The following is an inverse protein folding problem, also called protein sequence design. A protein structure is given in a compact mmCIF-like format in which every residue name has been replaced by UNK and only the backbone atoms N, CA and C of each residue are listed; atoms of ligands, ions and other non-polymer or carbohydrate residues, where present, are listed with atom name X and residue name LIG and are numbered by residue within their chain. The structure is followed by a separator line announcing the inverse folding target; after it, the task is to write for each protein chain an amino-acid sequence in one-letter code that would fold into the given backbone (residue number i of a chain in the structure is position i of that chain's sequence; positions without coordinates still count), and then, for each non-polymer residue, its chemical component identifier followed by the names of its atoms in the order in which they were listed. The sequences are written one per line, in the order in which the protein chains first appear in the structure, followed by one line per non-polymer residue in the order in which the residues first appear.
data_IF_309802372488
#
_entry.id   IF_309802372488
#
_cell.length_a   1.000
_cell.length_b   1.000
_cell.length_c   1.000
_cell.angle_alpha   90.00
_cell.angle_beta   90.00
_cell.angle_gamma   90.00
#
_symmetry.space_group_name_H-M   'P 1'
#
loop_
_entity.id
_entity.type
_entity.pdbx_description
1 polymer ?
#
# COMPACT_ATOMS: atom_id res chain seq x y z
N UNK A 1 11.38 -19.07 32.99
CA UNK A 1 10.25 -18.69 32.51
C UNK A 1 10.50 -17.09 32.30
N UNK A 2 10.50 -16.79 30.56
CA UNK A 2 10.30 -15.55 30.06
C UNK A 2 11.17 -15.99 28.74
N UNK A 3 10.23 -16.43 27.59
CA UNK A 3 10.50 -16.05 26.32
C UNK A 3 9.65 -15.21 26.23
N UNK A 4 9.48 -14.33 25.59
CA UNK A 4 8.65 -13.28 25.62
C UNK A 4 8.24 -13.45 23.86
N UNK A 5 7.01 -13.79 23.77
CA UNK A 5 6.22 -13.99 22.62
C UNK A 5 7.16 -12.49 21.32
N UNK A 6 7.82 -13.14 20.73
CA UNK A 6 7.84 -12.36 19.18
C UNK A 6 6.27 -12.45 18.32
N UNK A 7 5.60 -11.54 19.25
CA UNK A 7 4.05 -11.31 18.58
C UNK A 7 4.18 -11.11 17.03
N UNK A 8 4.27 -12.15 16.15
CA UNK A 8 3.88 -11.99 15.03
C UNK A 8 3.03 -10.93 14.07
N UNK A 9 3.88 -9.99 13.51
CA UNK A 9 3.36 -9.43 12.32
C UNK A 9 1.64 -9.20 12.44
N UNK A 10 1.07 -7.82 12.00
CA UNK A 10 -0.35 -8.54 11.29
C UNK A 10 -0.32 -8.72 10.16
N UNK A 11 -0.93 -9.95 9.42
CA UNK A 11 -1.34 -10.23 7.93
C UNK A 11 -2.36 -9.36 6.77
N UNK A 12 -3.04 -8.93 7.85
CA UNK A 12 -4.30 -8.43 7.74
C UNK A 12 -4.49 -6.89 8.48
N UNK A 13 -5.04 -6.09 7.91
CA UNK A 13 -5.30 -4.56 8.46
C UNK A 13 -6.75 -4.50 8.36
N UNK A 14 -8.07 -4.02 9.29
CA UNK A 14 -9.21 -3.73 8.93
C UNK A 14 -9.26 -1.65 9.56
N UNK A 15 -9.62 -1.42 8.27
CA UNK A 15 -9.83 -0.08 8.12
C UNK A 15 -10.83 0.80 9.08
N UNK A 16 -10.30 1.71 10.06
CA UNK A 16 -10.85 2.92 10.48
C UNK A 16 -11.29 3.73 10.25
N UNK A 17 -12.23 4.42 11.03
CA UNK A 17 -12.65 5.74 10.62
C UNK A 17 -11.52 6.75 10.46
N UNK A 18 -11.15 7.37 9.55
CA UNK A 18 -10.13 8.53 9.00
C UNK A 18 -9.15 8.24 9.10
N UNK A 19 -8.95 6.46 8.45
CA UNK A 19 -7.80 6.21 7.64
C UNK A 19 -7.47 6.32 6.40
N UNK A 20 -6.32 6.92 5.93
CA UNK A 20 -5.80 6.58 4.81
C UNK A 20 -4.65 5.82 4.36
N UNK A 21 -4.51 5.23 3.11
CA UNK A 21 -3.58 4.10 2.92
C UNK A 21 -2.12 4.22 3.17
N UNK A 22 -1.47 5.40 2.90
CA UNK A 22 -0.80 6.53 3.96
C UNK A 22 -0.25 6.34 5.13
N UNK A 23 -1.47 6.80 5.93
CA UNK A 23 -1.31 6.54 7.40
C UNK A 23 -1.24 5.36 7.78
N UNK A 24 -1.90 4.00 7.27
CA UNK A 24 -1.88 2.37 7.57
C UNK A 24 -0.81 2.19 6.90
N UNK A 25 0.21 2.44 5.90
CA UNK A 25 1.50 1.73 5.65
C UNK A 25 2.87 2.43 6.90
N UNK A 26 2.55 3.62 6.99
CA UNK A 26 3.11 4.39 8.15
C UNK A 26 3.50 3.68 9.56
N UNK A 27 2.33 2.84 9.75
CA UNK A 27 2.53 2.03 11.19
C UNK A 27 3.67 1.82 11.37
N UNK A 28 4.16 1.40 12.26
CA UNK A 28 5.71 0.33 12.13
C UNK A 28 5.42 -1.35 12.30
N UNK A 29 3.91 -1.68 12.83
CA UNK A 29 3.06 -3.09 12.93
C UNK A 29 3.31 -3.67 11.27
N UNK A 30 3.08 -2.37 10.31
CA UNK A 30 2.54 -2.77 8.79
C UNK A 30 3.70 -2.77 7.65
N UNK A 31 4.33 -1.93 7.73
CA UNK A 31 5.64 -1.56 7.12
C UNK A 31 6.74 -0.46 7.74
N UNK A 32 5.86 0.50 8.52
CA UNK A 32 6.68 1.57 8.75
C UNK A 32 6.82 2.94 8.25
N UNK A 33 6.85 2.45 6.78
CA UNK A 33 7.24 3.51 5.90
C UNK A 33 5.36 3.95 5.16
N UNK A 34 5.14 5.13 5.08
CA UNK A 34 4.23 5.71 4.51
C UNK A 34 4.06 5.96 3.19
N UNK A 35 5.52 5.76 2.33
CA UNK A 35 5.49 5.93 0.84
C UNK A 35 5.39 4.51 0.39
N UNK A 36 5.22 3.31 1.23
CA UNK A 36 4.68 2.13 0.98
C UNK A 36 3.48 2.06 0.89
N UNK A 37 2.71 2.82 1.00
CA UNK A 37 1.07 2.52 0.83
C UNK A 37 0.72 1.93 -0.83
N UNK A 38 1.43 2.17 -1.60
CA UNK A 38 0.97 1.48 -2.85
C UNK A 38 1.04 -0.29 -2.91
N UNK A 39 1.73 -0.91 -1.83
CA UNK A 39 2.13 -2.23 -1.51
C UNK A 39 0.26 -2.47 -1.16
N UNK A 40 -0.34 -1.62 -0.28
CA UNK A 40 -1.83 -2.35 0.50
C UNK A 40 -2.57 -1.75 -0.92
N UNK A 41 -2.45 -1.24 -1.69
CA UNK A 41 -3.51 -0.68 -3.14
C UNK A 41 -3.10 -1.77 -3.70
N UNK A 42 -1.65 -2.26 -4.31
CA UNK A 42 -1.90 -3.37 -5.59
C UNK A 42 -2.09 -4.81 -4.89
N UNK A 43 -1.95 -5.11 -3.62
CA UNK A 43 -2.30 -6.26 -2.83
C UNK A 43 -3.86 -6.44 -2.63
N UNK A 44 -4.75 -5.69 -2.60
CA UNK A 44 -6.17 -5.23 -2.51
C UNK A 44 -6.71 -4.94 -3.84
N UNK A 45 -6.37 -4.67 -4.67
CA UNK A 45 -6.61 -4.11 -6.39
C UNK A 45 -8.05 -4.30 -6.30
N UNK A 46 -8.43 -5.52 -5.99
CA UNK A 46 -10.54 -5.98 -6.09
C UNK A 46 -11.05 -5.27 -5.25
N UNK A 47 -10.42 -5.09 -3.63
CA UNK A 47 -11.54 -4.85 -2.52
C UNK A 47 -11.01 -2.89 -2.98
N UNK A 48 -10.32 -2.68 -3.45
CA UNK A 48 -10.08 -1.11 -3.45
C UNK A 48 -9.91 -0.39 -5.22
N UNK A 49 -11.43 0.30 -5.02
CA UNK A 49 -11.48 0.80 -5.88
C UNK A 49 -10.63 2.20 -6.53
N UNK A 50 -10.71 3.10 -5.84
CA UNK A 50 -9.60 4.20 -6.01
C UNK A 50 -8.49 4.11 -4.73
N UNK A 51 -7.23 4.36 -4.68
CA UNK A 51 -6.57 4.11 -3.22
C UNK A 51 -6.83 5.42 -2.39
N UNK A 52 -7.20 6.51 -2.88
CA UNK A 52 -7.91 7.66 -2.22
C UNK A 52 -8.90 7.11 -1.70
N UNK A 53 -9.99 6.45 -1.82
CA UNK A 53 -11.25 6.40 -1.02
C UNK A 53 -11.20 4.74 -0.79
N UNK A 54 -10.80 4.67 0.81
CA UNK A 54 -10.91 3.65 1.47
C UNK A 54 -12.16 3.85 2.46
N UNK A 55 -12.90 2.79 2.95
CA UNK A 55 -14.09 2.55 3.91
C UNK A 55 -13.73 2.26 5.08
N UNK A 56 -13.73 2.63 6.67
CA UNK A 56 -14.16 1.71 7.55
C UNK A 56 -15.18 0.12 7.26
N UNK A 57 -13.80 -0.75 8.05
CA UNK A 57 -14.76 -2.09 8.05
C UNK A 57 -13.67 -3.13 7.07
N UNK A 58 -13.43 -2.38 5.59
CA UNK A 58 -12.74 -2.79 4.89
C UNK A 58 -11.64 -3.75 5.73
N UNK A 59 -11.15 -5.18 4.90
CA UNK A 59 -10.17 -5.85 5.74
C UNK A 59 -9.14 -5.94 4.40
N UNK A 60 -7.99 -5.26 4.72
CA UNK A 60 -6.61 -5.12 3.61
C UNK A 60 -5.76 -6.12 3.54
N UNK A 61 -5.39 -7.05 2.98
CA UNK A 61 -4.11 -8.05 3.08
C UNK A 61 -2.57 -7.19 3.19
N UNK A 62 -1.96 -7.24 4.18
CA UNK A 62 -0.72 -6.34 4.35
C UNK A 62 0.33 -7.69 4.01
N UNK A 63 0.70 -7.63 2.55
CA UNK A 63 2.01 -8.40 1.84
C UNK A 63 3.05 -7.97 2.46
N UNK A 64 3.88 -8.88 3.20
CA UNK A 64 5.23 -7.93 2.79
C UNK A 64 6.34 -9.00 2.58
N UNK A 65 5.82 -10.20 1.41
CA UNK A 65 7.03 -10.51 0.70
C UNK A 65 7.02 -10.15 -0.59
N UNK A 66 7.58 -8.96 -0.40
CA UNK A 66 7.60 -7.86 -1.75
C UNK A 66 8.92 -7.55 -1.99
N UNK A 67 9.59 -8.37 -3.80
CA UNK A 67 11.01 -7.77 -3.92
C UNK A 67 11.37 -6.46 -3.62
N UNK A 68 12.56 -6.26 -3.53
CA UNK A 68 13.57 -5.06 -3.17
C UNK A 68 12.79 -3.66 -4.58
N UNK A 69 12.60 -3.86 -5.90
CA UNK A 69 12.28 -3.59 -7.25
C UNK A 69 10.77 -3.43 -6.58
N UNK A 70 9.79 -3.84 -6.10
CA UNK A 70 8.68 -3.92 -6.23
C UNK A 70 8.33 -2.54 -4.62
N UNK A 71 8.81 -2.48 -3.64
CA UNK A 71 9.01 -1.75 -3.02
C UNK A 71 9.78 -0.48 -3.19
N UNK A 72 11.10 0.16 -4.31
CA UNK A 72 10.76 0.88 -4.74
C UNK A 72 10.08 1.30 -5.75
N UNK A 73 9.70 0.74 -6.60
CA UNK A 73 8.18 0.97 -7.25
C UNK A 73 7.21 1.94 -6.78
N UNK A 74 7.16 1.15 -5.72
CA UNK A 74 5.80 1.79 -4.68
C UNK A 74 5.97 2.94 -4.26
N UNK A 75 7.67 3.07 -3.55
CA UNK A 75 8.07 4.44 -3.14
C UNK A 75 7.98 5.32 -4.05
N UNK A 76 8.38 4.86 -5.45
CA UNK A 76 8.40 6.06 -6.80
C UNK A 76 7.44 6.44 -6.91
N UNK A 77 6.59 5.52 -7.05
CA UNK A 77 5.01 5.92 -7.35
C UNK A 77 4.39 6.77 -6.31
N UNK A 78 4.18 6.32 -4.94
CA UNK A 78 3.96 7.31 -3.89
C UNK A 78 4.42 9.05 -3.83
N UNK A 79 5.73 8.73 -4.59
CA UNK A 79 6.11 10.61 -4.77
C UNK A 79 5.96 11.07 -6.02
N UNK A 80 5.74 10.56 -6.79
CA UNK A 80 5.34 10.72 -8.32
C UNK A 80 4.14 10.95 -8.79
N UNK A 81 3.01 10.29 -7.92
CA UNK A 81 1.51 10.29 -8.18
C UNK A 81 1.29 11.04 -8.99
N UNK A 82 1.25 12.74 -8.20
CA UNK A 82 0.53 14.07 -8.50
C UNK A 82 -0.36 13.60 -7.30
N UNK A 83 -1.36 14.91 -7.27
CA UNK A 83 -2.65 15.14 -6.57
C UNK A 83 -3.84 13.82 -6.26
N UNK A 84 -4.06 14.29 -4.67
CA UNK A 84 -5.47 13.18 -4.47
C UNK A 84 -6.39 13.61 -5.29
N UNK A 85 -7.27 12.51 -5.56
CA UNK A 85 -8.19 12.19 -5.94
C UNK A 85 -9.06 12.19 -5.12
N UNK A 86 -10.48 12.49 -5.81
CA UNK A 86 -11.57 12.53 -4.61
C UNK A 86 -12.83 10.49 -5.30
N UNK A 87 -12.19 9.92 -5.99
CA UNK A 87 -13.51 9.17 -6.54
C UNK A 87 -12.98 8.22 -7.81
N UNK A 88 -11.95 8.71 -8.76
CA UNK A 88 -10.83 7.56 -9.09
C UNK A 88 -9.36 7.75 -9.44
N UNK A 89 -9.05 6.51 -9.67
CA UNK A 89 -7.68 6.07 -9.77
C UNK A 89 -7.36 6.72 -11.00
N UNK A 90 -5.97 7.42 -10.83
CA UNK A 90 -5.58 8.34 -11.69
C UNK A 90 -4.45 7.32 -12.94
N UNK A 91 -4.30 8.22 -13.77
CA UNK A 91 -3.44 7.02 -15.12
C UNK A 91 -2.14 6.49 -14.65
N UNK A 92 -1.56 7.01 -13.77
CA UNK A 92 -0.69 6.36 -12.71
C UNK A 92 -0.79 5.51 -11.80
N UNK A 93 -1.94 5.80 -10.85
CA UNK A 93 -2.54 4.00 -9.94
C UNK A 93 -2.56 3.14 -11.22
N UNK A 94 -3.61 3.39 -12.45
CA UNK A 94 -3.33 2.05 -13.23
C UNK A 94 -2.28 1.57 -13.90
N UNK A 95 -1.16 2.46 -14.29
CA UNK A 95 0.02 2.13 -14.65
C UNK A 95 0.46 1.56 -13.82
N UNK A 96 0.76 1.81 -12.19
CA UNK A 96 0.98 1.00 -11.50
C UNK A 96 0.63 -0.23 -10.76
N UNK A 97 -0.56 -0.80 -10.75
CA UNK A 97 -1.71 -1.89 -10.92
C UNK A 97 -1.20 -2.69 -12.04
N UNK A 98 -1.04 -2.26 -13.07
CA UNK A 98 -0.98 -3.51 -14.53
C UNK A 98 0.25 -3.68 -14.74
N UNK A 99 1.51 -2.86 -14.32
CA UNK A 99 2.65 -2.99 -15.13
C UNK A 99 3.47 -3.62 -13.93
N UNK A 100 4.51 -4.52 -14.54
CA UNK A 100 5.75 -5.50 -13.41
C UNK A 100 6.34 -4.22 -13.10
N UNK A 101 6.69 -4.52 -11.49
CA UNK A 101 7.81 -3.10 -11.19
C UNK A 101 9.23 -3.15 -11.65
N UNK A 102 9.30 -3.29 -12.67
CA UNK A 102 10.18 -3.72 -13.44
C UNK A 102 10.40 -2.76 -14.90
N UNK A 103 9.23 -2.89 -15.35
CA UNK A 103 8.63 -1.77 -16.28
C UNK A 103 8.55 -0.68 -15.97
N UNK A 104 7.59 -0.48 -15.01
CA UNK A 104 7.12 0.51 -14.39
C UNK A 104 8.51 1.56 -14.03
N UNK A 105 9.38 0.92 -13.27
CA UNK A 105 10.81 1.59 -13.09
C UNK A 105 11.88 2.30 -14.52
N UNK A 106 11.13 1.62 -15.41
CA UNK A 106 11.76 2.27 -16.90
C UNK A 106 11.75 3.01 -17.74
N UNK A 107 10.34 3.14 -17.13
CA UNK A 107 9.30 4.66 -17.98
C UNK A 107 9.81 5.88 -17.19
N UNK A 108 11.31 6.00 -15.95
CA UNK A 108 11.40 7.53 -14.92
C UNK A 108 11.78 8.14 -16.20
#
# INVERSE_FOLDING_TARGET
MLAALKRALPSTYTVVKGNTLWAISGKKKIYGNPYEWPLIYKANASKIHSPDLIFPGQIFTINRSMTRIQIDAAIYHAKHRGAWTLTQPTGSDLKYLHESASQFMQGK
#
